data_IF_766599917904
#
_entry.id   IF_766599917904
#
_cell.length_a   1.000
_cell.length_b   1.000
_cell.length_c   1.000
_cell.angle_alpha   90.00
_cell.angle_beta   90.00
_cell.angle_gamma   90.00
#
_symmetry.space_group_name_H-M   'P 1'
#
loop_
_entity.id
_entity.type
_entity.pdbx_description
1 polymer ?
#
# COMPACT_ATOMS: atom_id res chain seq x y z
N UNK A 1 3.00 20.64 -0.15
CA UNK A 1 2.25 20.07 -1.01
C UNK A 1 2.08 18.99 -0.84
N UNK A 2 2.73 17.98 -1.14
CA UNK A 2 2.69 17.07 -0.31
C UNK A 2 2.18 16.46 0.96
N UNK A 3 2.90 17.16 1.43
CA UNK A 3 2.74 17.07 3.41
C UNK A 3 1.67 17.30 4.07
N UNK A 4 1.22 18.71 3.10
CA UNK A 4 0.13 19.37 3.30
C UNK A 4 -1.55 19.17 3.62
N UNK A 5 -1.19 18.44 1.91
CA UNK A 5 -2.39 17.69 1.88
C UNK A 5 -2.40 16.61 2.20
N UNK A 6 -1.59 16.05 2.81
CA UNK A 6 -1.92 14.67 3.32
C UNK A 6 -2.33 15.06 4.93
N UNK A 7 -1.73 16.21 5.55
CA UNK A 7 -1.95 16.96 6.75
C UNK A 7 -3.78 16.93 6.86
N UNK A 8 -4.35 17.77 5.42
CA UNK A 8 -5.65 17.92 5.42
C UNK A 8 -6.55 16.92 5.60
N UNK A 9 -5.84 15.78 4.55
CA UNK A 9 -6.89 14.66 4.47
C UNK A 9 -7.05 13.70 5.67
N UNK A 10 -6.30 13.91 6.74
CA UNK A 10 -6.02 12.81 8.11
C UNK A 10 -6.69 13.92 8.90
N UNK A 11 -6.70 15.09 8.71
CA UNK A 11 -7.70 15.71 9.46
C UNK A 11 -9.10 15.73 9.40
N UNK A 12 -9.60 15.46 8.14
CA UNK A 12 -10.65 15.29 7.87
C UNK A 12 -11.29 14.34 7.93
N UNK A 13 -10.71 13.52 7.91
CA UNK A 13 -10.59 11.91 7.60
C UNK A 13 -10.40 10.76 8.84
N UNK A 14 -11.02 11.03 9.91
CA UNK A 14 -10.57 10.48 10.98
C UNK A 14 -10.31 9.13 11.32
N UNK A 15 -11.04 8.00 9.60
CA UNK A 15 -11.00 7.04 9.86
C UNK A 15 -9.87 6.49 9.34
N UNK A 16 -8.96 7.29 8.38
CA UNK A 16 -7.90 6.79 7.84
C UNK A 16 -6.68 6.33 9.07
N UNK A 17 -5.80 5.43 8.91
CA UNK A 17 -5.06 4.66 10.19
C UNK A 17 -3.51 4.89 9.16
N UNK A 18 -3.72 4.62 8.02
CA UNK A 18 -2.11 4.77 7.42
C UNK A 18 -2.69 5.31 5.88
N UNK A 19 -1.49 5.67 5.68
CA UNK A 19 -1.11 6.58 3.90
C UNK A 19 0.19 5.74 3.40
N UNK A 20 0.15 4.68 2.41
CA UNK A 20 1.36 4.32 1.94
C UNK A 20 1.12 5.04 0.17
N UNK A 21 2.56 5.16 0.23
CA UNK A 21 2.29 5.34 -1.66
C UNK A 21 3.39 4.47 -2.18
N UNK A 22 2.64 3.91 -3.18
CA UNK A 22 3.28 2.82 -4.13
C UNK A 22 3.95 2.74 -5.08
N UNK A 23 4.06 1.74 -6.07
CA UNK A 23 3.83 2.03 -7.58
C UNK A 23 5.36 2.61 -7.75
N UNK A 24 5.50 3.63 -8.96
CA UNK A 24 6.51 4.01 -9.69
C UNK A 24 7.26 4.75 -9.03
N UNK A 25 6.30 6.11 -8.22
CA UNK A 25 6.42 6.68 -6.75
C UNK A 25 7.61 6.65 -6.01
N UNK A 26 7.28 5.38 -5.48
CA UNK A 26 7.92 4.63 -4.18
C UNK A 26 9.13 4.40 -4.36
N UNK A 27 9.19 3.80 -6.22
CA UNK A 27 10.76 3.20 -6.65
C UNK A 27 11.47 4.19 -7.16
N UNK A 28 11.22 5.66 -6.92
CA UNK A 28 12.22 6.25 -7.90
C UNK A 28 11.71 6.29 -9.42
N UNK A 29 11.25 5.83 -9.81
CA UNK A 29 10.66 5.56 -11.53
C UNK A 29 9.60 6.36 -11.92
N UNK A 30 8.77 7.11 -11.29
CA UNK A 30 8.19 7.81 -11.81
C UNK A 30 8.56 9.08 -12.52
N UNK A 31 7.65 9.79 -13.54
CA UNK A 31 7.61 10.61 -14.79
C UNK A 31 6.71 11.70 -14.39
N UNK A 32 6.53 12.31 -15.22
CA UNK A 32 5.33 13.28 -15.79
C UNK A 32 3.99 13.09 -15.77
N UNK A 33 4.02 11.75 -16.58
CA UNK A 33 2.90 10.83 -16.91
C UNK A 33 2.85 9.85 -16.31
N UNK A 34 3.38 9.66 -14.93
CA UNK A 34 2.69 8.70 -13.91
C UNK A 34 1.58 8.64 -13.21
N UNK A 35 1.22 8.18 -12.64
CA UNK A 35 0.37 7.96 -11.79
C UNK A 35 0.36 8.04 -10.64
N UNK A 36 0.14 8.91 -9.54
CA UNK A 36 0.00 8.60 -8.21
C UNK A 36 -0.73 7.30 -7.39
N UNK A 37 0.00 5.85 -7.18
CA UNK A 37 -0.48 5.03 -6.54
C UNK A 37 -0.39 4.98 -5.08
N UNK A 38 -1.73 5.04 -4.11
CA UNK A 38 -2.05 5.14 -2.70
C UNK A 38 -2.80 4.22 -2.27
N UNK A 39 -2.40 3.09 -0.87
CA UNK A 39 -3.16 2.27 -0.26
C UNK A 39 -3.46 3.18 0.53
N UNK A 40 -4.82 3.37 1.09
CA UNK A 40 -5.61 3.71 1.99
C UNK A 40 -5.84 2.70 2.93
N UNK A 41 -5.59 2.80 4.36
CA UNK A 41 -5.77 1.95 5.41
C UNK A 41 -6.71 2.36 6.04
N UNK A 42 -7.78 2.17 6.19
CA UNK A 42 -8.89 2.61 7.50
C UNK A 42 -9.44 1.52 8.60
N UNK A 43 -9.48 2.10 9.75
CA UNK A 43 -10.26 2.05 10.67
C UNK A 43 -11.48 2.35 11.10
N UNK A 44 -12.39 1.45 11.41
CA UNK A 44 -13.40 1.93 12.14
C UNK A 44 -14.76 3.26 10.98
N UNK A 45 -14.79 2.30 9.62
CA UNK A 45 -15.01 3.11 8.69
C UNK A 45 -16.58 2.30 8.69
N UNK A 46 -17.65 2.91 9.01
CA UNK A 46 -19.49 2.71 8.83
C UNK A 46 -19.50 3.30 7.79
N UNK A 47 -19.41 2.20 6.44
CA UNK A 47 -19.79 2.60 5.37
C UNK A 47 -20.23 1.34 4.69
N UNK A 48 -21.70 1.39 3.84
CA UNK A 48 -21.40 0.25 2.82
C UNK A 48 -20.70 -0.37 2.42
N UNK A 49 -20.23 -1.85 2.07
CA UNK A 49 -18.79 -2.63 1.77
C UNK A 49 -18.66 -1.95 0.25
N UNK A 50 -20.29 -1.84 -0.76
CA UNK A 50 -19.94 -1.69 -1.87
C UNK A 50 -20.14 0.19 -2.24
N UNK A 51 -19.86 0.82 -1.48
CA UNK A 51 -19.86 1.76 -1.64
C UNK A 51 -18.23 2.48 -1.06
N UNK A 52 -17.83 1.91 -0.24
CA UNK A 52 -16.49 2.44 0.48
C UNK A 52 -15.31 2.44 -0.05
N UNK A 53 -15.32 1.94 -1.21
CA UNK A 53 -14.11 2.47 -2.22
C UNK A 53 -14.01 3.54 -3.02
N UNK A 54 -15.74 4.33 -3.06
CA UNK A 54 -15.94 5.38 -3.78
C UNK A 54 -16.25 6.05 -3.00
N UNK A 55 -16.52 5.99 -1.41
CA UNK A 55 -16.48 6.92 -0.22
C UNK A 55 -15.01 7.75 0.27
N UNK A 56 -13.70 6.59 0.05
CA UNK A 56 -12.53 6.76 0.28
C UNK A 56 -11.55 7.11 -0.86
N UNK A 57 -12.12 7.11 -2.33
CA UNK A 57 -11.66 7.77 -3.24
C UNK A 57 -11.98 9.10 -3.38
N UNK A 58 -13.10 9.52 -3.23
CA UNK A 58 -13.82 11.11 -2.80
C UNK A 58 -13.09 11.34 -1.50
N UNK A 59 -12.90 11.25 -0.58
CA UNK A 59 -11.57 11.74 0.55
C UNK A 59 -10.75 11.87 0.24
N UNK A 60 -10.31 11.64 -0.72
CA UNK A 60 -8.12 11.60 -1.00
C UNK A 60 -8.61 12.66 -2.40
N UNK A 61 -9.14 12.36 -3.18
CA UNK A 61 -9.31 13.20 -4.38
C UNK A 61 -9.56 14.48 -3.97
N UNK A 62 -10.19 15.09 -3.56
CA UNK A 62 -10.88 16.29 -3.51
C UNK A 62 -9.33 17.12 -2.85
N UNK A 63 -8.95 17.02 -1.45
CA UNK A 63 -8.04 17.63 -1.56
C UNK A 63 -6.29 17.39 -2.47
N UNK A 64 -6.46 15.90 -2.81
CA UNK A 64 -5.41 15.78 -3.68
C UNK A 64 -5.70 15.79 -5.22
N UNK A 65 -5.91 17.20 -5.97
CA UNK A 65 -6.29 16.78 -7.48
C UNK A 65 -5.12 16.33 -8.12
N UNK A 66 -4.47 15.36 -8.51
CA UNK A 66 -3.65 14.68 -9.29
C UNK A 66 -4.14 14.26 -10.34
N UNK A 67 -4.12 15.07 -11.61
CA UNK A 67 -4.34 14.33 -12.95
C UNK A 67 -4.68 13.07 -12.72
N UNK A 68 -3.67 12.16 -12.55
CA UNK A 68 -3.53 10.55 -12.71
C UNK A 68 -3.73 9.77 -11.31
N UNK A 69 -4.58 9.53 -10.79
CA UNK A 69 -4.68 8.82 -9.23
C UNK A 69 -5.13 7.49 -8.95
N UNK A 70 -4.04 6.89 -8.55
CA UNK A 70 -4.90 5.24 -8.14
C UNK A 70 -5.00 5.32 -6.64
N UNK A 71 -6.29 5.16 -6.19
CA UNK A 71 -6.33 4.87 -4.92
C UNK A 71 -6.86 3.33 -4.53
N UNK A 72 -6.12 2.99 -3.90
CA UNK A 72 -6.29 1.12 -3.27
C UNK A 72 -6.75 1.50 -1.56
N UNK A 73 -7.35 0.30 -1.47
CA UNK A 73 -8.31 0.56 0.35
C UNK A 73 -8.45 -1.00 0.79
N UNK A 74 -7.56 -1.02 2.00
CA UNK A 74 -8.24 -1.73 2.71
C UNK A 74 -8.19 -1.27 4.16
N UNK A 75 -8.59 -2.43 4.89
CA UNK A 75 -8.74 -2.36 6.73
C UNK A 75 -7.15 -2.80 7.30
N UNK A 76 -6.71 -1.37 8.17
CA UNK A 76 -5.28 -1.23 8.58
C UNK A 76 -5.56 -2.67 9.78
N UNK A 77 -6.02 -3.14 10.47
CA UNK A 77 -6.16 -4.75 11.00
C UNK A 77 -5.72 -5.51 10.06
N UNK A 78 -6.79 -5.89 8.72
CA UNK A 78 -6.26 -6.51 8.12
C UNK A 78 -4.89 -6.74 7.51
N UNK A 79 -4.39 -5.77 7.15
CA UNK A 79 -3.26 -5.00 6.36
C UNK A 79 -2.15 -5.56 7.44
N UNK A 80 -2.28 -5.75 8.37
CA UNK A 80 -0.90 -5.97 9.56
C UNK A 80 -1.12 -7.31 10.09
N UNK A 81 -2.16 -8.16 9.74
CA UNK A 81 -2.43 -9.44 9.94
C UNK A 81 -2.45 -10.52 8.67
N UNK A 82 -1.44 -10.00 7.36
CA UNK A 82 -2.08 -10.56 6.68
C UNK A 82 -1.52 -12.12 6.29
N UNK A 83 -2.15 -13.33 6.00
CA UNK A 83 -1.57 -14.63 5.96
C UNK A 83 -1.08 -15.14 4.63
N UNK A 84 -2.12 -14.47 3.79
CA UNK A 84 -2.03 -14.73 2.14
C UNK A 84 -2.03 -13.31 1.49
N UNK A 85 -0.79 -13.04 0.54
CA UNK A 85 -1.16 -11.82 0.48
C UNK A 85 -0.39 -11.85 -1.71
N UNK A 86 -1.39 -11.23 -1.83
CA UNK A 86 -1.94 -10.74 -3.82
C UNK A 86 -0.02 -10.52 -4.00
N UNK A 87 0.13 -10.96 -5.05
CA UNK A 87 1.62 -10.34 -6.19
C UNK A 87 1.28 -8.95 -5.50
N UNK A 88 0.40 -8.09 -5.86
CA UNK A 88 0.56 -6.77 -5.82
C UNK A 88 0.43 -5.89 -4.20
N UNK A 89 -0.63 -6.98 -3.07
CA UNK A 89 -0.26 -6.54 -1.90
C UNK A 89 1.79 -6.84 -1.76
N UNK A 90 1.94 -7.80 -2.00
CA UNK A 90 3.60 -8.13 -1.92
C UNK A 90 4.39 -6.73 -2.25
N UNK A 91 4.22 -5.76 -3.48
CA UNK A 91 4.61 -5.40 -4.21
C UNK A 91 4.49 -3.95 -3.66
N UNK A 92 3.34 -4.05 -2.88
CA UNK A 92 2.70 -2.60 -2.30
C UNK A 92 4.21 -3.04 -0.66
N UNK A 93 3.63 -4.21 -0.01
CA UNK A 93 4.91 -4.09 1.16
C UNK A 93 6.12 -3.78 1.06
N UNK A 94 6.41 -4.41 -0.11
CA UNK A 94 8.06 -4.30 -0.34
C UNK A 94 8.54 -2.63 -1.16
N UNK A 95 7.64 -2.07 -2.01
CA UNK A 95 8.01 -1.12 -2.01
C UNK A 95 7.68 0.45 -1.85
N UNK A 96 6.84 -0.04 -0.66
CA UNK A 96 5.54 0.99 -0.31
C UNK A 96 6.60 1.77 0.43
N UNK A 97 6.36 2.92 0.55
CA UNK A 97 6.61 4.33 1.68
C UNK A 97 5.19 4.80 2.28
N UNK A 98 5.41 4.66 3.81
CA UNK A 98 4.45 4.97 4.88
C UNK A 98 4.51 5.92 4.84
N UNK A 99 3.64 7.37 4.38
CA UNK A 99 3.59 8.53 4.42
C UNK A 99 2.63 9.06 5.28
N UNK A 100 1.71 8.41 5.59
CA UNK A 100 1.19 8.46 7.14
C UNK A 100 0.79 7.28 8.25
N UNK A 101 0.94 7.30 9.08
CA UNK A 101 1.01 6.36 10.01
C UNK A 101 0.38 6.45 11.88
N UNK A 102 -0.81 6.41 11.83
CA UNK A 102 -1.58 6.71 13.16
C UNK A 102 -1.05 5.77 13.94
N UNK A 103 -0.40 4.74 14.50
CA UNK A 103 -0.41 4.06 15.44
C UNK A 103 1.33 3.77 15.28
N UNK A 104 2.00 4.01 14.43
CA UNK A 104 3.51 3.82 14.25
C UNK A 104 3.68 2.32 14.04
N UNK A 105 3.04 1.40 13.35
CA UNK A 105 3.24 0.29 12.78
C UNK A 105 4.22 -0.34 11.65
N UNK A 106 3.33 0.52 10.91
CA UNK A 106 3.19 -0.03 9.70
C UNK A 106 4.64 -0.22 8.94
N UNK A 107 6.28 0.56 9.02
CA UNK A 107 7.23 0.34 8.34
C UNK A 107 7.89 -1.05 9.57
N UNK A 108 7.75 -1.30 10.67
CA UNK A 108 8.44 -2.24 11.12
C UNK A 108 7.43 -3.78 10.63
N UNK A 109 5.90 -3.60 10.46
CA UNK A 109 5.64 -4.48 9.96
C UNK A 109 6.03 -4.98 8.27
N UNK A 110 6.09 -3.96 7.76
CA UNK A 110 6.33 -4.06 6.03
C UNK A 110 7.96 -4.61 5.95
N UNK A 111 8.94 -4.09 6.89
CA UNK A 111 9.80 -4.83 7.23
C UNK A 111 10.15 -6.07 7.67
N UNK A 112 8.94 -7.03 8.43
CA UNK A 112 9.14 -8.12 8.78
C UNK A 112 8.59 -8.63 7.57
N UNK A 113 7.50 -8.44 7.14
CA UNK A 113 7.06 -9.24 5.98
C UNK A 113 8.36 -9.59 5.00
N UNK A 114 9.46 -7.88 4.50
CA UNK A 114 10.67 -8.34 3.91
C UNK A 114 11.25 -9.19 3.98
N UNK A 115 11.87 -9.36 5.47
CA UNK A 115 12.64 -10.84 5.56
C UNK A 115 12.05 -11.45 5.52
N UNK A 116 10.87 -12.19 6.09
CA UNK A 116 10.04 -13.30 5.89
C UNK A 116 10.01 -13.97 4.32
N UNK A 117 10.04 -13.06 3.79
CA UNK A 117 10.14 -13.37 2.08
C UNK A 117 11.82 -13.94 1.80
N UNK A 118 12.29 -13.01 2.20
CA UNK A 118 13.62 -13.29 1.98
C UNK A 118 14.50 -14.58 2.78
N UNK A 119 13.74 -14.90 3.95
CA UNK A 119 14.17 -15.93 4.73
C UNK A 119 13.56 -17.59 3.87
N UNK A 120 12.39 -17.44 3.21
CA UNK A 120 11.55 -18.37 2.48
C UNK A 120 12.34 -18.55 1.10
N UNK A 121 13.21 -17.65 0.55
CA UNK A 121 14.03 -17.40 -0.47
C UNK A 121 13.44 -16.91 -1.73
N UNK A 122 12.14 -16.14 -0.87
CA UNK A 122 11.61 -15.48 -2.65
C UNK A 122 11.79 -14.57 -2.59
N UNK A 123 12.47 -14.11 -4.10
CA UNK A 123 13.12 -13.20 -4.77
C UNK A 123 12.48 -12.01 -5.73
N UNK A 124 12.28 -10.81 -5.17
CA UNK A 124 12.20 -10.55 -6.34
C UNK A 124 12.71 -9.72 -7.54
N UNK A 125 12.44 -9.96 -8.70
CA UNK A 125 12.96 -10.16 -9.82
C UNK A 125 12.49 -8.31 -10.83
N UNK A 126 13.42 -7.73 -11.38
CA UNK A 126 12.76 -6.85 -12.54
C UNK A 126 13.49 -7.34 -13.74
N UNK A 127 13.01 -7.15 -14.70
CA UNK A 127 12.78 -7.45 -16.16
C UNK A 127 12.47 -6.39 -16.73
N UNK A 128 13.30 -5.40 -17.38
CA UNK A 128 13.13 -4.16 -18.49
C UNK A 128 12.24 -3.22 -17.12
N UNK A 129 11.17 -3.20 -17.44
CA UNK A 129 9.96 -1.95 -16.83
C UNK A 129 9.05 -3.29 -15.58
N UNK A 130 9.42 -4.46 -15.78
CA UNK A 130 8.50 -5.04 -15.50
C UNK A 130 8.89 -5.76 -14.14
N UNK A 131 8.19 -6.32 -13.12
CA UNK A 131 8.80 -6.88 -11.85
C UNK A 131 7.57 -8.04 -11.64
N UNK A 132 8.64 -9.27 -11.22
CA UNK A 132 8.08 -10.47 -10.66
C UNK A 132 8.63 -11.00 -9.71
N UNK A 133 7.66 -12.00 -8.86
CA UNK A 133 8.32 -12.86 -7.30
C UNK A 133 8.88 -14.24 -8.02
N UNK A 134 9.84 -14.64 -7.83
CA UNK A 134 10.55 -15.72 -8.28
C UNK A 134 10.33 -17.01 -7.19
N UNK A 135 10.06 -17.98 -7.40
CA UNK A 135 9.85 -18.81 -5.95
C UNK A 135 10.42 -19.48 -5.87
N UNK A 136 10.99 -19.75 -4.50
CA UNK A 136 12.04 -21.10 -4.18
C UNK A 136 11.81 -22.55 -4.86
N UNK A 137 10.37 -22.96 -5.24
CA UNK A 137 10.57 -24.09 -5.39
C UNK A 137 8.74 -23.80 -6.54
N UNK A 138 8.63 -24.07 -7.82
CA UNK A 138 7.49 -23.78 -8.58
C UNK A 138 6.18 -24.40 -7.87
N UNK A 139 5.29 -23.41 -8.29
CA UNK A 139 4.15 -23.74 -7.48
C UNK A 139 4.00 -23.67 -5.98
N UNK A 140 5.19 -23.45 -5.13
CA UNK A 140 5.30 -23.83 -3.79
C UNK A 140 4.00 -22.62 -3.02
N UNK A 141 3.09 -22.90 -1.82
CA UNK A 141 2.30 -21.76 -1.22
C UNK A 141 3.34 -21.08 -0.03
N UNK A 142 3.35 -19.61 -0.67
CA UNK A 142 4.08 -19.00 0.56
C UNK A 142 3.27 -18.22 1.51
N UNK A 143 3.37 -18.49 2.73
CA UNK A 143 2.18 -18.34 3.81
C UNK A 143 3.29 -16.92 4.56
N UNK A 144 2.43 -16.83 5.22
CA UNK A 144 3.52 -15.05 6.44
C UNK A 144 2.94 -15.56 7.13
N UNK A 145 3.84 -15.37 7.95
CA UNK A 145 4.14 -15.60 9.88
C UNK A 145 4.57 -14.78 10.27
N UNK A 146 4.37 -13.18 10.24
CA UNK A 146 4.17 -11.95 10.95
C UNK A 146 3.72 -11.57 11.76
#
# INVERSE_FOLDING_TARGET
MLHEAIESIVSENKFIAGIIVFGSTARGESNEESDLDLLILWENLNVNSNKRHIYIYKAISKPLPAEKLTVMDMEYTRFLNIKKATPLLLNIIWDGVAVYDKHGKLEDFMLKVRRELESKGVIRRKDGKHYYWELPKPGCKIKLEV
#
